data_IF_359593041311
#
_entry.id   IF_359593041311
#
_cell.length_a   1.000
_cell.length_b   1.000
_cell.length_c   1.000
_cell.angle_alpha   90.00
_cell.angle_beta   90.00
_cell.angle_gamma   90.00
#
_symmetry.space_group_name_H-M   'P 1'
#
loop_
_entity.id
_entity.type
_entity.pdbx_description
1 polymer ?
#
# COMPACT_ATOMS: atom_id res chain seq x y z
N UNK A 1 -72.85 40.67 25.40
CA UNK A 1 -71.92 39.89 24.81
C UNK A 1 -70.83 40.29 24.48
N UNK A 2 -69.58 41.03 24.76
CA UNK A 2 -68.44 39.87 25.34
C UNK A 2 -67.61 39.48 23.64
N UNK A 3 -66.73 40.20 23.42
CA UNK A 3 -65.64 39.53 22.85
C UNK A 3 -65.70 39.18 21.02
N UNK A 4 -64.48 39.44 20.35
CA UNK A 4 -63.04 39.66 20.33
C UNK A 4 -62.83 40.81 19.08
N UNK A 5 -61.51 41.26 20.10
CA UNK A 5 -60.84 42.09 19.04
C UNK A 5 -59.50 41.48 18.27
N UNK A 6 -59.19 41.92 17.40
CA UNK A 6 -58.09 40.86 16.33
C UNK A 6 -57.33 42.67 15.91
N UNK A 7 -55.85 42.68 16.56
CA UNK A 7 -55.06 43.68 16.08
C UNK A 7 -54.40 43.35 14.29
N UNK A 8 -54.59 44.52 13.77
CA UNK A 8 -53.32 44.70 12.73
C UNK A 8 -52.17 44.85 13.36
N UNK A 9 -51.50 44.00 12.99
CA UNK A 9 -49.74 44.60 12.85
C UNK A 9 -49.71 44.28 11.07
N UNK A 10 -49.22 45.06 10.32
CA UNK A 10 -48.18 44.97 9.29
C UNK A 10 -47.10 44.92 9.26
N UNK A 11 -46.38 43.62 9.60
CA UNK A 11 -45.23 43.66 9.59
C UNK A 11 -44.44 44.19 7.63
N UNK A 12 -43.66 44.91 7.88
CA UNK A 12 -42.99 45.45 6.63
C UNK A 12 -41.72 44.63 6.81
N UNK A 13 -41.69 43.75 5.71
CA UNK A 13 -40.06 42.22 5.09
C UNK A 13 -39.33 43.70 4.68
N UNK A 14 -38.58 43.61 5.27
CA UNK A 14 -37.27 44.01 4.32
C UNK A 14 -36.22 43.33 4.11
N UNK A 15 -36.26 42.79 2.43
CA UNK A 15 -35.21 42.39 1.78
C UNK A 15 -33.85 41.88 3.10
N UNK A 16 -33.45 40.93 3.47
CA UNK A 16 -31.92 40.77 3.79
C UNK A 16 -31.01 40.19 2.52
N UNK A 17 -30.61 41.21 1.69
CA UNK A 17 -30.01 40.78 0.94
C UNK A 17 -28.66 39.64 1.61
N UNK A 18 -28.31 38.79 1.29
CA UNK A 18 -27.41 37.67 1.88
C UNK A 18 -25.96 37.84 0.81
N UNK A 19 -25.17 38.61 1.39
CA UNK A 19 -23.75 38.94 0.52
C UNK A 19 -23.25 37.34 0.97
N UNK A 20 -22.22 36.86 -0.11
CA UNK A 20 -21.80 36.15 0.13
C UNK A 20 -20.50 35.89 0.67
N UNK A 21 -19.97 34.98 1.46
CA UNK A 21 -18.68 35.52 2.48
C UNK A 21 -17.56 35.57 1.36
N UNK A 22 -17.17 36.53 1.37
CA UNK A 22 -15.73 36.34 1.19
C UNK A 22 -14.69 35.62 0.94
N UNK A 23 -14.18 35.26 0.86
CA UNK A 23 -13.49 33.84 -0.03
C UNK A 23 -12.22 35.02 0.40
N UNK A 24 -11.27 34.84 1.72
CA UNK A 24 -10.38 35.12 2.29
C UNK A 24 -9.15 34.57 1.14
N UNK A 25 -8.70 34.80 0.37
CA UNK A 25 -6.94 34.96 -0.38
C UNK A 25 -6.38 34.11 1.05
N UNK A 26 -5.71 33.12 1.37
CA UNK A 26 -5.07 32.67 1.69
C UNK A 26 -3.73 32.56 1.23
N UNK A 27 -2.83 33.47 1.96
CA UNK A 27 -1.38 33.97 1.17
C UNK A 27 -1.28 32.45 1.46
N UNK A 28 -0.49 31.98 0.24
CA UNK A 28 0.33 31.39 -0.23
C UNK A 28 1.80 31.74 0.71
N UNK A 29 1.96 30.54 1.72
CA UNK A 29 3.25 30.39 2.03
C UNK A 29 4.57 30.32 1.27
N UNK A 30 5.42 31.75 0.99
CA UNK A 30 6.59 31.71 0.50
C UNK A 30 7.39 30.29 0.17
N UNK A 31 7.26 29.63 -1.06
CA UNK A 31 8.15 28.31 -0.75
C UNK A 31 9.36 28.99 -1.73
N UNK A 32 10.68 28.92 -0.75
CA UNK A 32 11.77 29.20 -1.19
C UNK A 32 12.01 28.38 -2.49
N UNK A 33 12.76 29.42 -3.42
CA UNK A 33 13.25 28.90 -4.84
C UNK A 33 14.13 27.49 -4.24
N UNK A 34 13.51 26.07 -4.92
CA UNK A 34 14.53 25.00 -5.06
C UNK A 34 16.19 25.22 -5.49
N UNK A 35 16.94 24.64 -4.84
CA UNK A 35 18.35 25.13 -4.88
C UNK A 35 18.67 24.28 -6.18
N UNK A 36 18.85 25.11 -7.15
CA UNK A 36 18.92 24.79 -8.74
C UNK A 36 21.11 24.00 -8.62
N UNK A 37 20.69 22.93 -8.06
CA UNK A 37 22.06 21.61 -7.85
C UNK A 37 22.11 20.96 -7.42
N UNK A 38 21.41 19.73 -7.48
CA UNK A 38 21.39 18.82 -6.90
C UNK A 38 21.79 17.52 -8.21
N UNK A 39 22.56 17.60 -8.29
CA UNK A 39 23.39 16.78 -9.15
C UNK A 39 23.14 15.34 -8.78
N UNK A 40 22.41 14.58 -9.79
CA UNK A 40 22.23 13.52 -10.34
C UNK A 40 22.98 12.53 -10.35
N UNK A 41 24.07 11.96 -8.96
CA UNK A 41 24.44 11.28 -8.41
C UNK A 41 24.63 9.94 -8.39
N UNK A 42 24.20 8.85 -8.94
CA UNK A 42 24.05 7.40 -8.72
C UNK A 42 24.02 6.79 -7.64
N UNK A 43 22.58 7.09 -6.55
CA UNK A 43 22.50 6.77 -5.55
C UNK A 43 22.50 5.06 -5.43
N UNK A 44 23.79 4.29 -4.91
CA UNK A 44 23.65 2.78 -4.40
C UNK A 44 22.73 2.23 -3.74
N UNK A 45 21.34 2.27 -4.19
CA UNK A 45 20.38 2.26 -3.42
C UNK A 45 19.65 3.25 -3.26
N UNK A 46 18.06 2.59 -2.55
CA UNK A 46 16.72 3.53 -2.75
C UNK A 46 16.86 3.94 -1.84
N UNK A 47 17.73 4.33 -0.85
CA UNK A 47 17.79 4.72 0.33
C UNK A 47 18.28 5.94 0.01
N UNK A 48 18.28 7.21 0.16
CA UNK A 48 18.84 8.75 -0.10
C UNK A 48 19.51 9.12 0.82
N UNK A 49 20.38 9.70 1.35
CA UNK A 49 21.34 9.96 2.16
C UNK A 49 20.62 10.82 3.36
N UNK A 50 20.00 10.45 4.37
CA UNK A 50 19.24 10.95 5.68
C UNK A 50 20.24 11.26 6.39
N UNK A 51 20.77 12.18 6.99
CA UNK A 51 21.41 12.22 8.20
C UNK A 51 21.01 11.99 9.66
N UNK A 52 19.82 12.39 9.53
CA UNK A 52 18.84 12.43 11.15
C UNK A 52 18.93 10.77 11.25
N UNK A 53 17.78 10.30 10.06
CA UNK A 53 18.23 8.58 10.25
C UNK A 53 19.22 7.91 10.17
N UNK A 54 20.63 7.91 9.82
CA UNK A 54 21.59 7.61 10.42
C UNK A 54 21.98 7.69 12.01
N UNK A 55 21.96 8.85 12.18
CA UNK A 55 21.78 8.93 13.97
C UNK A 55 21.03 8.59 14.85
N UNK A 56 19.59 8.37 14.17
CA UNK A 56 18.41 7.73 15.00
C UNK A 56 18.78 5.94 15.27
N UNK A 57 19.41 5.37 13.66
CA UNK A 57 19.31 3.65 13.75
C UNK A 57 20.50 3.76 14.63
N UNK A 58 21.85 4.75 14.80
CA UNK A 58 23.12 4.49 15.29
C UNK A 58 22.60 4.22 16.53
N UNK A 59 21.87 5.00 17.63
CA UNK A 59 21.12 4.81 19.26
C UNK A 59 20.25 4.03 19.18
N UNK A 60 19.89 3.74 18.11
CA UNK A 60 18.89 2.49 18.49
C UNK A 60 19.48 1.38 18.45
N UNK A 61 20.63 0.76 17.87
CA UNK A 61 21.71 -0.05 18.12
C UNK A 61 22.05 -0.07 19.45
N UNK A 62 22.19 1.12 19.96
CA UNK A 62 23.49 1.67 21.30
C UNK A 62 22.55 1.23 22.36
N UNK A 63 20.72 1.37 22.07
CA UNK A 63 19.84 0.85 23.47
C UNK A 63 19.53 -0.67 23.33
N UNK A 64 19.56 -1.23 22.13
CA UNK A 64 19.76 -2.72 21.85
C UNK A 64 20.37 -3.57 22.99
N UNK A 65 21.73 -2.93 22.14
CA UNK A 65 23.23 -3.33 22.91
C UNK A 65 23.27 -3.17 24.60
N UNK A 66 22.29 -1.80 24.85
CA UNK A 66 22.10 -1.67 26.07
C UNK A 66 21.17 -2.98 26.83
N UNK A 67 20.10 -2.96 26.16
CA UNK A 67 19.18 -3.76 26.45
C UNK A 67 19.93 -5.61 26.66
N UNK A 68 20.85 -5.75 25.73
CA UNK A 68 20.85 -7.10 25.54
C UNK A 68 22.19 -7.06 26.39
N UNK A 69 23.20 -5.99 27.81
CA UNK A 69 23.70 -6.16 28.36
C UNK A 69 22.97 -5.81 29.58
N UNK A 70 22.02 -6.61 30.00
CA UNK A 70 21.42 -5.82 31.16
C UNK A 70 21.33 -4.45 31.50
N UNK A 71 22.28 -3.41 31.14
CA UNK A 71 22.05 -2.09 31.14
C UNK A 71 21.29 -1.25 30.76
N UNK A 72 19.77 -1.39 30.59
CA UNK A 72 18.84 -0.84 30.82
C UNK A 72 17.38 -1.50 30.90
N UNK A 73 16.46 -1.18 31.72
CA UNK A 73 15.04 -1.82 31.64
C UNK A 73 14.27 -2.16 30.44
N UNK A 74 13.29 -3.59 30.96
CA UNK A 74 12.96 -3.52 29.60
C UNK A 74 11.69 -3.48 29.40
N UNK A 75 12.18 -2.14 29.04
CA UNK A 75 10.51 -1.24 28.92
C UNK A 75 10.31 -1.12 27.14
N UNK A 76 9.54 -0.44 26.51
CA UNK A 76 9.46 -0.07 24.81
C UNK A 76 10.90 1.07 24.80
N UNK A 77 10.78 1.17 25.85
CA UNK A 77 11.88 3.12 25.90
C UNK A 77 12.95 2.40 26.68
N UNK A 78 14.29 2.90 26.21
CA UNK A 78 15.33 2.93 26.56
C UNK A 78 16.44 4.09 27.05
N UNK A 79 16.87 4.43 27.78
CA UNK A 79 17.85 5.56 27.90
C UNK A 79 19.33 5.09 27.22
N UNK A 80 19.42 5.95 26.37
CA UNK A 80 20.78 5.26 25.63
C UNK A 80 21.92 6.66 26.29
N UNK A 81 21.91 7.24 26.66
CA UNK A 81 22.59 8.68 27.20
C UNK A 81 21.57 9.23 28.00
N UNK A 82 22.59 10.15 29.08
CA UNK A 82 21.47 11.40 29.84
C UNK A 82 20.84 11.83 29.31
N UNK A 83 19.36 11.46 29.54
CA UNK A 83 18.36 12.43 28.62
C UNK A 83 17.75 12.09 27.34
N UNK A 84 18.56 11.22 27.12
CA UNK A 84 18.61 10.28 25.66
C UNK A 84 17.82 9.30 25.21
N UNK A 85 16.80 9.27 24.99
CA UNK A 85 15.56 8.15 25.04
C UNK A 85 15.40 7.63 23.43
N UNK A 86 15.54 6.34 23.66
CA UNK A 86 14.89 5.47 22.33
C UNK A 86 13.92 4.64 22.55
N UNK A 87 13.04 4.14 21.46
CA UNK A 87 12.17 3.32 21.97
C UNK A 87 12.74 2.26 20.73
N UNK A 88 12.77 1.40 21.38
CA UNK A 88 13.22 -0.33 20.85
C UNK A 88 12.35 -1.28 20.74
N UNK A 89 10.84 -1.09 21.02
CA UNK A 89 10.29 -2.15 20.76
C UNK A 89 8.46 -1.69 19.55
N UNK A 90 8.59 -2.31 18.89
CA UNK A 90 7.39 -2.00 17.47
C UNK A 90 6.23 -2.45 18.29
N UNK A 91 5.40 -1.30 18.08
CA UNK A 91 3.93 -1.23 18.25
C UNK A 91 3.08 -2.12 17.84
N UNK A 92 3.35 -1.95 16.66
CA UNK A 92 2.34 -2.90 15.75
C UNK A 92 3.39 -3.91 14.47
N UNK A 93 2.57 -5.21 14.43
CA UNK A 93 3.12 -5.83 13.11
C UNK A 93 1.76 -6.88 12.68
N UNK A 94 1.34 -6.12 11.55
CA UNK A 94 0.12 -6.80 11.02
C UNK A 94 0.60 -7.70 9.77
N UNK A 95 -0.39 -9.02 9.48
CA UNK A 95 0.28 -10.20 9.18
C UNK A 95 -1.05 -9.97 8.07
N UNK A 96 -0.01 -10.23 6.57
CA UNK A 96 -0.97 -10.44 5.67
C UNK A 96 -0.58 -11.53 4.66
N UNK A 97 -1.56 -11.92 4.25
CA UNK A 97 -1.72 -13.47 3.21
C UNK A 97 -1.81 -12.89 1.80
N UNK A 98 -1.09 -12.95 1.27
CA UNK A 98 -0.99 -13.10 -0.19
C UNK A 98 -1.11 -14.48 -1.15
N UNK A 99 -1.96 -14.51 -2.14
CA UNK A 99 -2.63 -15.33 -2.67
C UNK A 99 -2.46 -14.85 -4.29
N UNK A 100 -0.99 -15.62 -4.80
CA UNK A 100 -0.76 -15.54 -6.36
C UNK A 100 -1.61 -16.34 -7.04
N UNK A 101 -2.72 -16.00 -7.97
CA UNK A 101 -3.56 -16.26 -8.73
C UNK A 101 -3.00 -16.10 -10.25
N UNK A 102 -3.21 -17.51 -11.20
CA UNK A 102 -3.15 -17.52 -12.79
C UNK A 102 -4.39 -17.75 -13.11
N UNK A 103 -4.64 -17.82 -14.38
CA UNK A 103 -5.57 -17.72 -15.13
C UNK A 103 -5.60 -19.18 -15.71
N UNK A 104 -6.32 -20.00 -16.03
CA UNK A 104 -7.03 -21.44 -16.66
C UNK A 104 -7.27 -21.23 -17.87
N UNK A 105 -7.33 -22.22 -18.68
CA UNK A 105 -7.29 -22.33 -20.35
C UNK A 105 -8.91 -22.56 -20.52
N UNK A 106 -9.88 -22.76 -19.70
CA UNK A 106 -11.00 -22.96 -19.92
C UNK A 106 -12.25 -21.74 -20.41
N UNK A 107 -12.76 -21.84 -21.65
CA UNK A 107 -13.80 -20.65 -21.76
C UNK A 107 -14.82 -20.04 -20.79
N UNK A 108 -14.95 -18.59 -20.10
CA UNK A 108 -16.17 -19.15 -20.10
C UNK A 108 -17.30 -19.55 -20.30
N UNK A 109 -18.54 -19.89 -19.67
CA UNK A 109 -19.97 -20.60 -19.70
C UNK A 109 -20.86 -19.46 -20.21
N UNK A 110 -20.41 -18.03 -19.93
CA UNK A 110 -21.31 -16.99 -20.30
C UNK A 110 -20.74 -16.30 -21.77
N UNK A 111 -21.58 -16.37 -22.60
CA UNK A 111 -21.25 -16.23 -24.04
C UNK A 111 -20.70 -14.79 -24.17
N UNK A 112 -20.94 -13.71 -23.61
CA UNK A 112 -20.62 -12.40 -23.42
C UNK A 112 -19.06 -12.04 -22.75
N UNK A 113 -18.53 -13.12 -22.60
CA UNK A 113 -17.13 -13.39 -21.86
C UNK A 113 -16.63 -14.28 -22.39
N UNK A 114 -17.17 -15.54 -23.47
CA UNK A 114 -16.27 -16.36 -24.43
C UNK A 114 -15.31 -15.27 -25.28
N UNK A 115 -14.14 -15.85 -25.06
CA UNK A 115 -12.93 -14.78 -25.99
C UNK A 115 -12.24 -16.35 -26.62
N UNK A 116 -11.98 -17.56 -26.54
CA UNK A 116 -11.28 -18.67 -26.98
C UNK A 116 -9.86 -18.58 -26.73
N UNK A 117 -9.32 -17.23 -25.99
CA UNK A 117 -7.86 -16.89 -25.76
C UNK A 117 -7.43 -17.18 -24.00
N UNK A 118 -6.86 -18.79 -23.82
CA UNK A 118 -6.90 -18.94 -22.46
C UNK A 118 -6.05 -18.01 -21.43
N UNK A 119 -4.66 -17.29 -22.21
CA UNK A 119 -3.68 -16.80 -21.56
C UNK A 119 -3.61 -15.28 -21.33
N UNK A 120 -2.54 -14.29 -20.98
CA UNK A 120 -1.78 -15.13 -20.74
C UNK A 120 -1.10 -16.04 -18.85
N UNK A 121 -0.09 -16.95 -19.04
CA UNK A 121 0.36 -17.49 -17.73
C UNK A 121 1.20 -16.49 -16.86
N UNK A 122 1.53 -16.46 -15.51
CA UNK A 122 2.77 -15.74 -15.34
C UNK A 122 4.47 -16.04 -16.16
N UNK A 123 5.26 -15.18 -16.15
CA UNK A 123 6.43 -15.24 -16.84
C UNK A 123 6.17 -14.91 -18.38
N UNK A 124 5.12 -14.50 -18.82
CA UNK A 124 4.79 -13.98 -19.98
C UNK A 124 4.81 -12.51 -20.37
N UNK A 125 5.57 -11.80 -19.78
CA UNK A 125 5.53 -10.37 -19.25
C UNK A 125 7.18 -9.71 -20.38
N UNK A 126 7.00 -9.58 -21.74
CA UNK A 126 8.36 -9.11 -21.88
C UNK A 126 9.16 -8.13 -21.02
N UNK A 127 10.31 -9.12 -21.61
CA UNK A 127 11.29 -7.87 -20.96
C UNK A 127 11.76 -6.44 -21.37
N UNK A 128 11.67 -5.64 -20.75
CA UNK A 128 11.46 -4.52 -21.04
C UNK A 128 12.88 -3.59 -21.77
N UNK A 129 12.94 -3.02 -22.80
CA UNK A 129 14.27 -2.32 -23.47
C UNK A 129 14.79 -1.09 -22.41
N UNK A 130 15.72 -2.05 -21.80
CA UNK A 130 16.42 -0.73 -20.19
C UNK A 130 17.34 0.51 -20.73
N UNK A 131 17.33 0.73 -22.69
CA UNK A 131 17.60 1.72 -22.87
C UNK A 131 16.58 3.14 -22.84
N UNK A 132 15.30 2.13 -22.89
CA UNK A 132 14.37 3.61 -23.24
C UNK A 132 12.97 3.21 -22.14
N UNK A 133 13.22 2.06 -21.10
CA UNK A 133 12.56 2.01 -20.03
C UNK A 133 13.05 1.17 -18.69
N UNK A 134 13.83 2.08 -18.21
CA UNK A 134 14.28 1.75 -16.46
C UNK A 134 13.59 1.91 -15.50
N UNK A 135 12.43 1.98 -15.43
CA UNK A 135 11.00 2.16 -14.19
C UNK A 135 10.32 0.99 -14.10
N UNK A 136 10.26 0.36 -15.42
CA UNK A 136 8.90 -0.86 -14.91
C UNK A 136 9.98 -2.38 -14.31
N UNK A 137 9.27 -2.22 -13.69
CA UNK A 137 9.94 -3.80 -12.35
C UNK A 137 9.38 -5.35 -13.68
N UNK A 138 10.55 -5.90 -13.83
CA UNK A 138 10.98 -7.07 -14.31
C UNK A 138 12.64 -7.98 -13.93
N UNK A 139 11.37 -9.25 -13.65
CA UNK A 139 12.53 -9.93 -13.26
C UNK A 139 12.27 -11.52 -14.41
N UNK A 140 13.29 -12.15 -14.37
CA UNK A 140 13.21 -13.50 -15.52
C UNK A 140 12.27 -14.44 -14.66
N UNK A 141 12.27 -14.54 -13.63
CA UNK A 141 10.93 -15.23 -12.80
C UNK A 141 10.45 -14.83 -11.37
N UNK A 142 8.94 -14.79 -12.36
CA UNK A 142 8.01 -13.20 -10.92
C UNK A 142 7.28 -14.89 -9.79
N UNK A 143 8.23 -15.64 -9.64
CA UNK A 143 7.99 -16.83 -8.36
C UNK A 143 7.73 -16.06 -6.88
N UNK A 144 6.77 -17.43 -6.06
CA UNK A 144 6.47 -16.94 -4.78
C UNK A 144 7.91 -15.96 -4.08
N UNK A 145 8.97 -16.96 -4.11
CA UNK A 145 10.12 -16.20 -3.61
C UNK A 145 10.31 -14.90 -3.56
N UNK A 146 10.24 -14.35 -5.03
CA UNK A 146 10.41 -13.53 -5.68
C UNK A 146 9.51 -12.37 -4.86
N UNK A 147 7.86 -12.62 -4.39
CA UNK A 147 7.13 -11.79 -4.45
C UNK A 147 6.85 -11.66 -2.47
N UNK A 148 7.69 -12.93 -2.29
CA UNK A 148 7.82 -13.02 -0.55
C UNK A 148 9.40 -12.23 -0.19
N UNK A 149 10.36 -11.96 -1.44
CA UNK A 149 10.88 -11.00 -0.72
C UNK A 149 11.04 -9.67 -1.02
N UNK A 150 9.90 -9.64 -1.83
CA UNK A 150 9.21 -7.92 -2.67
C UNK A 150 8.58 -7.08 -1.16
N UNK A 151 7.53 -8.48 -0.71
CA UNK A 151 6.55 -8.06 0.48
C UNK A 151 7.67 -8.04 1.47
N UNK A 152 8.22 -9.08 2.01
CA UNK A 152 8.56 -9.26 3.33
C UNK A 152 9.88 -9.61 3.98
N UNK A 153 10.82 -9.02 3.13
CA UNK A 153 12.25 -9.28 2.83
C UNK A 153 12.57 -8.17 4.48
N UNK A 154 13.31 -8.41 5.63
CA UNK A 154 14.36 -7.54 6.15
C UNK A 154 15.70 -7.23 6.05
N UNK A 155 15.90 -8.06 4.66
CA UNK A 155 17.65 -7.78 4.55
C UNK A 155 17.78 -6.40 4.68
N UNK A 156 19.06 -5.91 4.99
CA UNK A 156 19.62 -4.78 4.83
C UNK A 156 19.47 -4.47 3.44
N UNK A 157 18.67 -3.23 3.11
CA UNK A 157 19.01 -2.37 1.93
C UNK A 157 18.14 -3.11 0.74
N UNK A 158 17.23 -4.48 1.12
CA UNK A 158 15.70 -4.65 0.48
C UNK A 158 15.02 -3.88 -0.01
N UNK A 159 14.84 -3.38 -0.93
CA UNK A 159 13.18 -2.52 -1.57
C UNK A 159 12.22 -3.73 -1.18
N UNK A 160 11.99 -3.70 -0.04
CA UNK A 160 10.52 -4.50 0.25
C UNK A 160 9.76 -3.55 0.71
N UNK A 161 8.41 -4.33 1.03
CA UNK A 161 7.18 -3.57 1.85
C UNK A 161 7.32 -3.60 3.23
N UNK A 162 7.79 -4.55 3.72
CA UNK A 162 8.77 -4.78 5.13
C UNK A 162 9.77 -3.29 5.53
N UNK A 163 10.37 -3.66 4.16
CA UNK A 163 11.73 -2.11 5.05
C UNK A 163 11.12 -0.88 4.34
N UNK A 164 10.16 -0.78 3.85
CA UNK A 164 9.29 0.40 3.53
C UNK A 164 8.72 1.27 4.65
N UNK A 165 7.65 -0.08 5.64
CA UNK A 165 7.14 0.56 6.77
C UNK A 165 8.53 0.74 7.78
N UNK A 166 9.13 -0.17 8.10
CA UNK A 166 10.62 0.16 8.83
C UNK A 166 10.92 1.44 8.94
N UNK A 167 10.90 1.87 7.60
CA UNK A 167 11.78 3.36 7.39
C UNK A 167 10.98 4.41 7.54
N UNK A 168 9.76 4.85 7.68
CA UNK A 168 8.66 5.44 7.19
C UNK A 168 8.32 5.42 8.94
N UNK A 169 8.00 4.20 9.46
CA UNK A 169 7.31 3.94 10.91
C UNK A 169 8.32 4.26 12.07
N UNK A 170 9.71 4.93 11.28
CA UNK A 170 10.65 4.68 12.30
C UNK A 170 10.60 3.62 13.51
N UNK A 171 10.50 2.10 12.84
CA UNK A 171 10.29 0.67 12.97
C UNK A 171 9.25 0.72 14.06
N UNK A 172 8.64 1.45 13.79
CA UNK A 172 6.96 1.44 14.76
C UNK A 172 6.05 0.88 14.30
N UNK A 173 6.41 0.31 13.46
CA UNK A 173 5.32 -0.38 12.65
C UNK A 173 5.78 -1.19 11.24
N UNK A 174 5.43 -2.20 10.98
CA UNK A 174 5.98 -2.97 9.45
C UNK A 174 4.57 -4.20 9.76
N UNK A 175 4.76 -5.14 8.28
CA UNK A 175 4.20 -5.96 7.85
C UNK A 175 4.78 -7.31 7.99
N UNK A 176 4.33 -8.59 7.97
CA UNK A 176 4.95 -10.37 7.90
C UNK A 176 3.70 -10.70 7.31
N UNK A 177 4.16 -11.77 6.72
CA UNK A 177 3.45 -13.28 5.62
C UNK A 177 3.90 -13.98 4.86
N UNK A 178 3.01 -14.63 4.23
CA UNK A 178 2.66 -15.32 3.62
C UNK A 178 2.50 -15.37 2.41
N UNK A 179 3.37 -15.54 1.31
CA UNK A 179 2.82 -15.58 -0.30
C UNK A 179 2.37 -17.56 -0.78
N UNK A 180 1.59 -17.16 -1.30
CA UNK A 180 1.02 -19.10 -1.75
C UNK A 180 1.66 -19.42 -3.23
N UNK A 181 1.82 -20.58 -3.44
CA UNK A 181 2.09 -21.19 -4.72
C UNK A 181 1.44 -20.29 -5.41
N UNK A 182 1.61 -20.59 -6.76
CA UNK A 182 0.86 -19.66 -8.18
C UNK A 182 -0.52 -21.01 -8.20
N UNK A 183 -1.75 -20.34 -8.14
CA UNK A 183 -3.14 -21.29 -7.97
C UNK A 183 -3.30 -20.76 -9.53
N UNK A 184 -3.87 -21.57 -9.45
CA UNK A 184 -4.28 -21.38 -11.36
C UNK A 184 -5.75 -21.97 -11.08
N UNK A 185 -6.87 -20.70 -11.29
CA UNK A 185 -8.37 -21.02 -11.83
C UNK A 185 -8.91 -21.72 -12.76
N UNK A 186 -10.07 -21.98 -13.18
CA UNK A 186 -10.42 -22.89 -13.75
C UNK A 186 -10.84 -22.06 -15.64
N UNK A 187 -11.00 -20.80 -15.10
CA UNK A 187 -11.64 -19.86 -16.37
C UNK A 187 -10.13 -19.13 -16.85
N UNK A 188 -10.47 -18.54 -18.01
CA UNK A 188 -9.18 -17.66 -19.20
C UNK A 188 -9.63 -16.42 -18.59
N UNK A 189 -8.12 -15.22 -19.13
CA UNK A 189 -8.40 -14.03 -18.60
C UNK A 189 -10.27 -13.20 -18.93
N UNK A 190 -10.57 -13.86 -19.98
CA UNK A 190 -11.92 -12.65 -20.32
C UNK A 190 -13.24 -13.31 -19.24
N UNK A 191 -13.05 -14.41 -18.63
CA UNK A 191 -13.90 -14.49 -17.59
C UNK A 191 -13.98 -12.94 -16.37
N UNK A 192 -12.69 -12.95 -16.31
CA UNK A 192 -12.74 -12.17 -14.91
C UNK A 192 -12.21 -10.53 -15.64
N UNK A 193 -11.49 -10.92 -17.07
CA UNK A 193 -11.30 -9.04 -17.40
C UNK A 193 -11.95 -8.30 -18.51
N UNK A 194 -12.86 -8.95 -19.20
CA UNK A 194 -13.39 -8.39 -20.19
C UNK A 194 -14.90 -7.04 -19.51
N UNK A 195 -14.25 -6.25 -20.60
CA UNK A 195 -14.95 -5.00 -20.59
C UNK A 195 -16.40 -5.28 -20.93
N UNK A 196 -17.36 -5.82 -20.49
CA UNK A 196 -18.57 -6.10 -21.41
C UNK A 196 -19.55 -5.45 -20.80
N UNK A 197 -19.61 -4.53 -19.78
CA UNK A 197 -20.26 -4.24 -18.76
C UNK A 197 -20.29 -2.24 -19.60
N UNK A 198 -19.20 -2.14 -20.02
CA UNK A 198 -18.93 -0.58 -20.97
C UNK A 198 -17.82 0.11 -19.36
N UNK A 199 -17.32 -0.42 -19.15
CA UNK A 199 -16.23 0.02 -17.92
C UNK A 199 -15.07 -1.04 -18.07
N UNK A 200 -13.84 -0.40 -17.62
CA UNK A 200 -12.76 -1.41 -17.64
C UNK A 200 -12.78 -2.28 -15.86
N UNK A 201 -13.93 -2.03 -15.11
CA UNK A 201 -13.58 -2.67 -13.91
C UNK A 201 -14.96 -3.09 -13.75
N UNK A 202 -15.35 -4.54 -14.15
CA UNK A 202 -16.47 -4.99 -14.44
C UNK A 202 -17.07 -5.85 -12.93
N UNK A 203 -18.23 -6.25 -13.14
CA UNK A 203 -18.95 -6.99 -11.36
C UNK A 203 -17.48 -8.51 -11.53
N UNK A 204 -17.81 -9.18 -12.71
CA UNK A 204 -16.80 -10.41 -13.03
C UNK A 204 -15.19 -10.32 -12.52
N UNK A 205 -14.88 -9.30 -12.41
CA UNK A 205 -13.42 -8.86 -12.27
C UNK A 205 -13.28 -9.42 -10.02
N UNK A 206 -13.96 -9.31 -9.59
CA UNK A 206 -14.24 -10.00 -7.93
C UNK A 206 -14.30 -11.37 -8.17
N UNK A 207 -14.69 -12.12 -9.25
CA UNK A 207 -14.72 -13.45 -9.38
C UNK A 207 -13.60 -14.26 -9.32
N UNK A 208 -12.34 -13.20 -9.73
CA UNK A 208 -10.92 -13.86 -9.71
C UNK A 208 -10.61 -13.60 -8.27
N UNK A 209 -10.73 -12.96 -7.60
CA UNK A 209 -10.69 -13.07 -5.68
C UNK A 209 -11.21 -13.90 -5.57
N UNK A 210 -12.48 -14.81 -5.51
CA UNK A 210 -13.12 -15.41 -5.28
C UNK A 210 -12.65 -16.85 -5.59
N UNK A 211 -12.02 -16.96 -7.04
CA UNK A 211 -12.00 -18.71 -7.85
C UNK A 211 -10.54 -18.79 -7.52
N UNK A 212 -9.80 -17.53 -7.01
CA UNK A 212 -7.96 -18.12 -6.66
C UNK A 212 -8.15 -18.16 -5.45
N UNK A 213 -9.13 -17.83 -4.02
CA UNK A 213 -8.97 -18.23 -2.76
C UNK A 213 -9.61 -19.22 -2.64
N UNK A 214 -10.96 -19.64 -3.13
CA UNK A 214 -11.22 -21.07 -3.20
C UNK A 214 -10.57 -22.35 -3.90
N UNK A 215 -9.52 -22.15 -4.98
CA UNK A 215 -8.91 -22.93 -5.55
C UNK A 215 -7.91 -22.94 -4.73
N UNK A 216 -7.17 -22.01 -4.33
CA UNK A 216 -6.00 -22.25 -2.94
C UNK A 216 -6.80 -23.67 -1.90
N UNK A 217 -7.87 -22.67 -1.06
CA UNK A 217 -8.50 -23.65 -0.20
C UNK A 217 -8.53 -25.05 -0.57
N UNK A 218 -9.08 -25.21 -1.61
CA UNK A 218 -9.51 -26.49 -2.01
C UNK A 218 -8.67 -27.44 -2.44
N UNK A 219 -7.42 -26.84 -2.81
CA UNK A 219 -5.80 -27.39 -2.81
C UNK A 219 -5.17 -28.06 -1.54
N UNK A 220 -5.65 -26.88 -0.81
CA UNK A 220 -5.19 -27.32 0.58
C UNK A 220 -5.76 -28.79 1.77
N UNK A 221 -7.19 -28.30 1.19
CA UNK A 221 -7.74 -29.55 1.87
C UNK A 221 -7.95 -30.89 1.02
N UNK A 222 -7.37 -30.87 -0.54
CA UNK A 222 -7.17 -32.29 -1.22
C UNK A 222 -5.76 -32.48 -0.18
N UNK A 223 -4.42 -31.93 -0.36
CA UNK A 223 -3.18 -31.76 0.52
C UNK A 223 -3.36 -32.18 2.38
N UNK A 224 -4.55 -32.18 2.54
CA UNK A 224 -4.94 -33.13 3.98
C UNK A 224 -4.64 -31.74 5.28
N UNK A 225 -5.34 -30.65 4.61
CA UNK A 225 -5.44 -29.29 6.00
C UNK A 225 -6.68 -30.00 6.60
#
# INVERSE_FOLDING_TARGET
MKKNTYYGIVAILLPLLSAPPAAGIAAEPDTPPLPTGVAAGGFNGDEGPNPLEKERRARRLKGLEARVNNKAKGGPVAEVAHGQFVELEREGEDSIWTVLGEFGDLDSPYGILASGVPGPLHNKIPEPDRKVDNSTIWVTDFNQAYYENQLFSEAPGANSMRNYYIEQSSNRYTVNGDVTDWVRVEYNTAHYGRDYCGDIVCPNTWWFIKDSVDTWYDAQLAAGL
#
